data_IF_005776287002
#
_entry.id   IF_005776287002
#
_cell.length_a   1.000
_cell.length_b   1.000
_cell.length_c   1.000
_cell.angle_alpha   90.00
_cell.angle_beta   90.00
_cell.angle_gamma   90.00
#
_symmetry.space_group_name_H-M   'P 1'
#
loop_
_entity.id
_entity.type
_entity.pdbx_description
1 polymer ?
#
# COMPACT_ATOMS: atom_id res chain seq x y z
N UNK A 1 21.28 -14.70 -11.32
CA UNK A 1 20.20 -14.02 -12.38
C UNK A 1 19.02 -13.79 -11.96
N UNK A 2 17.74 -14.73 -12.50
CA UNK A 2 16.32 -14.61 -12.56
C UNK A 2 16.23 -14.54 -10.69
N UNK A 3 16.93 -14.98 -9.93
CA UNK A 3 16.72 -15.13 -8.31
C UNK A 3 16.84 -13.95 -8.11
N UNK A 4 17.86 -13.18 -8.52
CA UNK A 4 18.19 -12.02 -8.13
C UNK A 4 17.70 -10.96 -7.74
N UNK A 5 16.70 -10.85 -9.41
CA UNK A 5 15.84 -9.77 -10.13
C UNK A 5 14.18 -9.94 -9.17
N UNK A 6 14.08 -11.48 -8.75
CA UNK A 6 13.02 -11.48 -8.42
C UNK A 6 13.15 -11.23 -6.58
N UNK A 7 13.83 -11.16 -5.99
CA UNK A 7 14.43 -10.97 -4.87
C UNK A 7 14.09 -9.33 -4.63
N UNK A 8 14.84 -8.73 -5.41
CA UNK A 8 14.18 -7.46 -5.61
C UNK A 8 13.22 -6.72 -5.84
N UNK A 9 12.44 -7.89 -7.20
CA UNK A 9 11.18 -7.48 -6.78
C UNK A 9 10.21 -7.40 -5.91
N UNK A 10 10.95 -8.76 -4.94
CA UNK A 10 9.42 -8.82 -3.70
C UNK A 10 9.94 -7.41 -2.68
N UNK A 11 11.30 -7.07 -2.48
CA UNK A 11 11.91 -6.19 -2.02
C UNK A 11 11.04 -4.62 -1.96
N UNK A 12 10.67 -4.48 -3.36
CA UNK A 12 10.39 -3.19 -3.55
C UNK A 12 8.45 -3.15 -3.85
N UNK A 13 7.68 -4.55 -3.63
CA UNK A 13 6.84 -4.76 -3.40
C UNK A 13 5.81 -5.32 -1.86
N UNK A 14 6.31 -4.36 -1.34
CA UNK A 14 5.96 -4.97 0.60
C UNK A 14 4.19 -5.03 0.46
N UNK A 15 3.47 -4.63 -0.29
CA UNK A 15 2.01 -4.37 -0.72
C UNK A 15 1.62 -6.13 -0.67
N UNK A 16 2.44 -6.93 -1.26
CA UNK A 16 2.29 -8.20 -1.39
C UNK A 16 2.26 -8.92 -0.34
N UNK A 17 2.02 -8.31 0.93
CA UNK A 17 1.56 -9.17 1.91
C UNK A 17 0.79 -10.47 2.21
N UNK A 18 0.05 -10.54 1.53
CA UNK A 18 -0.99 -11.53 1.15
C UNK A 18 -2.27 -11.23 1.94
N UNK A 19 -2.44 -9.60 2.23
CA UNK A 19 -3.79 -9.26 2.80
C UNK A 19 -4.21 -8.23 1.75
N UNK A 20 -5.78 -8.76 1.32
CA UNK A 20 -6.18 -7.38 0.68
C UNK A 20 -7.61 -7.18 1.65
N UNK A 21 -8.64 -6.29 1.10
CA UNK A 21 -9.87 -6.08 1.62
C UNK A 21 -10.87 -7.36 1.86
N UNK A 22 -11.20 -7.84 1.20
CA UNK A 22 -11.76 -9.40 1.09
C UNK A 22 -11.36 -10.09 2.04
N UNK A 23 -9.97 -10.33 1.96
CA UNK A 23 -9.48 -11.30 2.91
C UNK A 23 -9.75 -11.08 4.55
N UNK A 24 -9.28 -9.44 4.91
CA UNK A 24 -9.21 -8.84 6.17
C UNK A 24 -10.90 -8.94 6.35
N UNK A 25 -11.85 -9.12 5.71
CA UNK A 25 -13.31 -9.01 5.66
C UNK A 25 -13.66 -10.61 6.11
N UNK A 26 -12.93 -11.22 5.70
CA UNK A 26 -13.16 -12.73 5.93
C UNK A 26 -12.58 -13.16 7.92
N UNK A 27 -11.50 -12.33 7.86
CA UNK A 27 -10.48 -12.36 8.42
C UNK A 27 -11.13 -12.03 10.15
N UNK A 28 -12.10 -10.97 9.87
CA UNK A 28 -12.77 -10.65 10.95
C UNK A 28 -14.24 -11.05 11.42
N UNK A 29 -14.68 -11.97 10.59
CA UNK A 29 -15.87 -12.77 10.58
C UNK A 29 -15.07 -13.83 11.35
N UNK A 30 -14.50 -14.66 11.05
CA UNK A 30 -13.41 -15.95 11.48
C UNK A 30 -13.56 -14.87 13.34
N UNK A 31 -12.44 -14.53 13.31
CA UNK A 31 -12.11 -13.55 14.44
C UNK A 31 -13.00 -13.85 15.47
N UNK A 32 -14.23 -13.38 15.23
CA UNK A 32 -15.53 -12.55 15.77
C UNK A 32 -16.13 -13.66 16.66
N UNK A 33 -16.22 -15.14 15.44
CA UNK A 33 -17.16 -16.56 15.82
C UNK A 33 -15.52 -17.67 16.71
N UNK A 34 -14.80 -16.85 16.87
CA UNK A 34 -13.79 -17.79 16.98
C UNK A 34 -13.78 -18.03 18.62
N UNK A 35 -13.57 -19.27 19.13
CA UNK A 35 -14.68 -19.32 20.63
C UNK A 35 -12.88 -19.66 21.13
N UNK A 36 -12.11 -19.57 20.63
CA UNK A 36 -10.51 -20.12 21.53
C UNK A 36 -10.06 -18.92 21.70
N UNK A 37 -10.76 -17.51 21.59
CA UNK A 37 -10.03 -16.47 22.31
C UNK A 37 -10.55 -15.80 23.35
N UNK A 38 -10.04 -15.45 24.06
CA UNK A 38 -10.42 -14.72 25.34
C UNK A 38 -11.38 -13.47 24.68
N UNK A 39 -12.06 -12.34 26.16
CA UNK A 39 -12.96 -11.39 25.08
C UNK A 39 -11.78 -9.99 24.77
N UNK A 40 -10.75 -10.26 26.13
CA UNK A 40 -9.38 -9.19 25.54
C UNK A 40 -8.91 -9.70 24.20
N UNK A 41 -8.60 -10.72 24.03
CA UNK A 41 -7.72 -11.36 22.95
C UNK A 41 -8.81 -10.67 21.40
N UNK A 42 -9.15 -11.48 21.78
CA UNK A 42 -10.85 -11.38 20.52
C UNK A 42 -10.55 -9.72 20.12
N UNK A 43 -11.02 -8.59 21.47
CA UNK A 43 -10.90 -7.24 20.91
C UNK A 43 -9.85 -6.84 20.77
N UNK A 44 -8.41 -7.33 20.83
CA UNK A 44 -7.18 -6.59 20.50
C UNK A 44 -6.68 -7.04 19.10
N UNK A 45 -7.13 -8.36 18.67
CA UNK A 45 -7.05 -8.75 17.45
C UNK A 45 -7.90 -7.67 16.58
N UNK A 46 -9.43 -8.05 16.88
CA UNK A 46 -10.46 -7.08 15.97
C UNK A 46 -9.73 -6.06 15.89
N UNK A 47 -9.20 -5.05 16.98
CA UNK A 47 -8.56 -3.77 16.73
C UNK A 47 -7.62 -3.51 16.08
N UNK A 48 -6.67 -4.51 15.91
CA UNK A 48 -5.57 -4.74 15.46
C UNK A 48 -5.86 -4.72 13.58
N UNK A 49 -6.83 -5.62 13.08
CA UNK A 49 -7.49 -5.71 11.95
C UNK A 49 -7.93 -4.18 11.27
N UNK A 50 -8.57 -3.89 12.13
CA UNK A 50 -9.73 -2.40 12.01
C UNK A 50 -8.42 -1.70 11.86
N UNK A 51 -6.87 -1.09 11.96
CA UNK A 51 -5.88 -0.62 11.67
C UNK A 51 -5.92 -1.26 10.14
N UNK A 52 -5.65 -1.98 10.32
CA UNK A 52 -5.12 -2.87 9.16
C UNK A 52 -5.89 -2.62 7.73
N UNK A 53 -7.03 -2.32 8.35
CA UNK A 53 -8.00 -2.14 7.12
C UNK A 53 -8.11 -0.81 6.60
N UNK A 54 -7.86 -0.10 7.86
CA UNK A 54 -7.49 1.65 7.38
C UNK A 54 -6.31 1.88 7.11
N UNK A 55 -5.48 1.59 6.78
CA UNK A 55 -4.10 1.74 6.32
C UNK A 55 -3.90 0.58 4.78
N UNK A 56 -5.09 -0.43 4.67
CA UNK A 56 -5.00 -0.91 3.41
C UNK A 56 -5.88 0.08 2.80
N UNK A 57 -6.54 0.80 3.40
CA UNK A 57 -7.82 1.44 2.47
C UNK A 57 -6.99 2.43 1.67
N UNK A 58 -6.31 2.76 2.80
CA UNK A 58 -5.55 4.69 2.11
C UNK A 58 -4.34 4.73 1.30
N UNK A 59 -3.73 3.17 1.78
CA UNK A 59 -2.62 2.50 0.26
C UNK A 59 -3.31 2.49 -1.09
N UNK A 60 -4.53 1.87 -1.31
CA UNK A 60 -5.29 1.52 -2.14
C UNK A 60 -6.04 2.70 -2.75
N UNK A 61 -6.09 3.87 -2.20
CA UNK A 61 -6.58 4.91 -2.26
C UNK A 61 -5.53 5.75 -3.22
N UNK A 62 -4.28 6.11 -2.28
CA UNK A 62 -3.34 6.85 -2.40
C UNK A 62 -2.67 6.37 -4.07
N UNK A 63 -3.05 4.63 -4.24
CA UNK A 63 -2.15 4.05 -5.41
C UNK A 63 -2.94 4.40 -6.67
N UNK A 64 -4.12 4.77 -6.58
CA UNK A 64 -5.06 5.29 -7.60
C UNK A 64 -4.50 6.89 -7.96
N UNK A 65 -4.50 7.60 -7.09
CA UNK A 65 -4.44 8.72 -7.24
C UNK A 65 -3.02 9.14 -7.56
N UNK A 66 -1.74 8.02 -7.55
CA UNK A 66 -0.37 8.35 -8.11
C UNK A 66 -0.77 7.21 -9.53
N UNK A 67 -1.39 6.54 -9.79
CA UNK A 67 -1.86 5.80 -11.11
C UNK A 67 -2.51 6.83 -12.19
N UNK A 68 -3.27 7.79 -11.54
CA UNK A 68 -3.29 9.25 -12.72
C UNK A 68 -2.63 10.23 -12.47
N UNK A 69 -1.92 10.21 -11.76
CA UNK A 69 -0.99 11.23 -11.93
C UNK A 69 -0.09 10.67 -13.09
N UNK A 70 0.55 9.76 -12.56
CA UNK A 70 1.21 9.10 -13.84
C UNK A 70 1.09 9.07 -14.93
N UNK A 71 -0.33 8.40 -15.37
CA UNK A 71 -0.81 8.57 -16.94
C UNK A 71 -1.04 9.88 -17.26
N UNK A 72 -1.24 11.42 -16.37
CA UNK A 72 -1.10 12.25 -16.86
C UNK A 72 0.42 12.84 -17.08
N UNK A 73 0.94 12.42 -16.56
CA UNK A 73 2.50 12.35 -16.69
C UNK A 73 3.09 12.36 -17.80
N UNK A 74 2.90 10.43 -18.16
CA UNK A 74 3.05 10.13 -19.59
C UNK A 74 2.56 10.89 -20.58
N UNK A 75 1.63 11.43 -20.64
CA UNK A 75 0.85 12.17 -21.49
C UNK A 75 1.81 13.85 -21.86
N UNK A 76 1.54 13.96 -20.76
CA UNK A 76 2.35 15.55 -21.31
C UNK A 76 3.75 15.58 -21.15
N UNK A 77 4.71 14.50 -20.80
CA UNK A 77 6.18 14.57 -21.44
C UNK A 77 5.66 14.47 -23.31
N UNK A 78 4.52 13.62 -23.89
CA UNK A 78 4.92 13.97 -25.16
C UNK A 78 4.63 15.18 -26.00
N UNK A 79 3.54 16.14 -24.63
CA UNK A 79 3.07 17.25 -25.64
C UNK A 79 4.58 18.15 -25.06
N UNK A 80 5.53 18.11 -24.36
CA UNK A 80 6.33 18.49 -24.17
C UNK A 80 8.11 18.58 -25.00
N UNK A 81 8.14 17.58 -25.88
CA UNK A 81 8.74 17.19 -26.95
C UNK A 81 8.00 17.81 -28.12
N UNK A 82 6.84 17.82 -28.47
CA UNK A 82 5.70 19.09 -29.39
C UNK A 82 6.56 20.08 -29.33
N UNK A 83 6.08 20.63 -28.39
CA UNK A 83 6.44 22.20 -27.77
C UNK A 83 8.11 22.34 -28.34
N UNK A 84 9.16 21.62 -27.58
CA UNK A 84 10.42 21.76 -28.06
C UNK A 84 10.68 21.74 -29.79
N UNK A 85 9.69 20.47 -30.51
CA UNK A 85 9.86 20.17 -31.81
C UNK A 85 9.39 21.66 -32.68
N UNK A 86 8.35 22.22 -31.76
CA UNK A 86 7.88 23.42 -32.90
C UNK A 86 8.36 24.98 -32.09
N UNK A 87 9.34 24.77 -31.45
CA UNK A 87 9.93 26.11 -30.64
C UNK A 87 9.16 26.67 -29.81
N UNK A 88 8.13 25.97 -29.40
CA UNK A 88 7.17 26.65 -28.47
C UNK A 88 7.49 26.73 -27.13
N UNK A 89 8.54 27.61 -26.63
CA UNK A 89 9.56 27.61 -25.25
C UNK A 89 8.31 28.37 -24.39
N UNK A 90 7.64 29.38 -24.54
CA UNK A 90 6.53 29.74 -23.39
C UNK A 90 5.82 28.96 -22.72
N UNK A 91 5.04 27.78 -23.94
CA UNK A 91 4.19 26.64 -23.72
C UNK A 91 4.85 25.50 -22.89
N UNK A 92 6.19 25.20 -23.29
CA UNK A 92 7.23 24.33 -22.53
C UNK A 92 7.70 24.77 -21.31
N UNK A 93 7.79 26.18 -21.00
CA UNK A 93 8.01 26.26 -19.52
C UNK A 93 6.91 26.09 -18.58
N UNK A 94 5.84 26.73 -18.98
CA UNK A 94 4.55 26.50 -18.29
C UNK A 94 4.34 24.93 -18.21
N UNK A 95 4.68 23.66 -18.86
CA UNK A 95 3.87 22.56 -19.09
C UNK A 95 5.47 21.98 -18.20
N UNK A 96 6.53 22.04 -18.04
CA UNK A 96 7.57 21.56 -17.70
C UNK A 96 7.30 22.35 -16.04
N UNK A 97 7.32 23.14 -15.58
CA UNK A 97 6.51 23.37 -14.42
C UNK A 97 5.44 22.93 -13.80
N UNK A 98 4.94 22.82 -14.75
CA UNK A 98 3.18 21.80 -14.02
C UNK A 98 3.47 19.88 -14.31
N UNK A 99 4.33 19.70 -14.66
CA UNK A 99 4.96 18.38 -14.89
C UNK A 99 6.08 18.03 -13.50
N UNK A 100 6.76 19.25 -13.78
CA UNK A 100 7.66 19.38 -12.25
C UNK A 100 7.31 18.99 -10.81
N UNK A 101 5.43 19.67 -10.55
CA UNK A 101 4.85 19.60 -9.11
C UNK A 101 4.20 18.37 -9.24
N UNK A 102 3.53 17.99 -10.49
CA UNK A 102 2.77 16.61 -10.46
C UNK A 102 3.81 15.33 -10.00
N UNK A 103 4.95 15.55 -10.58
CA UNK A 103 6.27 14.78 -10.22
C UNK A 103 6.46 14.60 -8.67
N UNK A 104 6.57 15.91 -7.97
CA UNK A 104 6.70 16.39 -6.70
C UNK A 104 5.57 15.31 -6.06
N UNK A 105 4.32 15.72 -6.11
CA UNK A 105 3.15 15.10 -5.66
C UNK A 105 3.63 13.40 -5.74
N UNK A 106 3.56 12.84 -7.09
CA UNK A 106 3.62 11.54 -6.99
C UNK A 106 4.99 11.40 -6.61
N UNK A 107 6.02 12.17 -5.67
CA UNK A 107 7.06 11.60 -5.51
C UNK A 107 6.70 11.18 -3.40
N UNK A 108 5.67 12.20 -3.03
CA UNK A 108 5.12 12.33 -2.16
C UNK A 108 4.11 11.16 -2.11
N UNK A 109 3.42 10.83 -2.89
CA UNK A 109 2.44 9.62 -2.52
C UNK A 109 3.40 8.71 -2.40
N UNK A 110 4.43 7.95 -3.30
CA UNK A 110 4.73 7.05 -3.42
C UNK A 110 5.58 6.68 -2.18
N UNK A 111 6.49 7.96 -1.09
CA UNK A 111 6.82 7.96 0.04
C UNK A 111 6.01 7.35 1.47
N UNK A 112 4.89 8.73 0.97
CA UNK A 112 3.89 8.05 1.84
C UNK A 112 3.26 6.36 1.53
N UNK A 113 2.80 5.79 0.34
CA UNK A 113 2.90 4.37 0.73
C UNK A 113 3.63 3.47 1.28
N UNK A 114 5.01 3.96 0.95
CA UNK A 114 6.41 3.35 1.46
C UNK A 114 5.87 3.01 2.98
N UNK A 115 5.73 4.39 3.61
CA UNK A 115 5.65 4.10 4.85
C UNK A 115 4.27 3.68 5.59
N UNK A 116 3.05 3.52 4.66
CA UNK A 116 2.02 2.93 5.16
C UNK A 116 2.10 1.39 5.10
N UNK A 117 2.64 1.09 4.13
CA UNK A 117 3.04 -0.32 3.90
C UNK A 117 3.80 -0.89 5.27
N UNK A 118 4.95 -0.08 5.68
CA UNK A 118 5.80 -0.21 6.85
C UNK A 118 4.59 -1.07 8.17
N UNK A 119 3.92 0.09 8.01
CA UNK A 119 3.13 0.12 9.39
C UNK A 119 1.83 -1.15 9.06
N UNK A 120 1.50 -1.11 7.57
CA UNK A 120 0.42 -2.35 7.60
C UNK A 120 1.18 -4.07 7.76
N UNK A 121 2.61 -3.77 7.23
CA UNK A 121 3.40 -5.40 7.48
C UNK A 121 3.53 -5.15 9.24
N UNK A 122 3.50 -4.56 9.82
CA UNK A 122 3.99 -4.63 11.29
C UNK A 122 2.66 -5.00 11.91
N UNK A 123 1.70 -4.47 11.41
CA UNK A 123 0.31 -4.98 12.36
C UNK A 123 0.00 -5.90 11.80
N UNK A 124 0.14 -6.29 10.81
CA UNK A 124 0.04 -7.99 9.99
C UNK A 124 0.83 -8.76 10.91
N UNK A 125 1.71 -8.64 11.29
CA UNK A 125 2.81 -9.54 11.75
C UNK A 125 2.20 -9.87 13.49
N UNK A 126 1.96 -8.48 14.07
CA UNK A 126 1.71 -8.62 15.29
C UNK A 126 0.55 -9.62 15.57
N UNK A 127 -1.03 -9.22 14.33
CA UNK A 127 -1.92 -10.12 14.36
C UNK A 127 -1.33 -11.44 14.50
N UNK A 128 -0.48 -12.21 13.12
CA UNK A 128 -0.40 -13.44 13.24
C UNK A 128 0.47 -13.26 14.33
N UNK A 129 0.97 -13.38 14.91
CA UNK A 129 1.61 -13.22 16.37
C UNK A 129 0.74 -13.89 17.32
N UNK A 130 -0.53 -13.04 17.68
CA UNK A 130 -1.55 -12.99 18.47
C UNK A 130 -2.34 -14.75 18.27
N UNK A 131 -2.34 -14.57 17.25
CA UNK A 131 -3.21 -15.52 16.45
C UNK A 131 -1.85 -17.07 17.06
N UNK A 132 -1.03 -17.43 16.27
CA UNK A 132 -0.24 -18.38 16.64
C UNK A 132 0.08 -18.78 18.55
N UNK A 133 -0.04 -17.31 18.92
CA UNK A 133 -0.11 -17.52 20.71
C UNK A 133 -1.10 -18.44 21.31
N UNK A 134 -2.48 -17.83 20.17
CA UNK A 134 -3.72 -18.84 20.74
C UNK A 134 -3.83 -19.82 20.46
N UNK A 135 -3.41 -20.52 19.20
CA UNK A 135 -3.27 -21.53 18.67
C UNK A 135 -2.83 -22.76 19.26
N UNK A 136 -1.49 -22.12 20.33
CA UNK A 136 -0.36 -22.49 20.91
C UNK A 136 -1.21 -23.23 22.34
N UNK A 137 -1.54 -22.25 22.87
CA UNK A 137 -2.81 -21.83 24.38
C UNK A 137 -3.92 -23.19 24.05
N UNK A 138 -4.31 -23.56 22.96
CA UNK A 138 -5.20 -24.06 22.89
C UNK A 138 -5.36 -25.60 22.49
N UNK A 139 -3.72 -25.59 21.66
CA UNK A 139 -3.12 -26.65 22.10
C UNK A 139 -2.63 -27.27 23.47
N UNK A 140 -2.11 -26.69 24.37
CA UNK A 140 -1.82 -27.09 25.49
C UNK A 140 -2.69 -27.51 26.23
N UNK A 141 -4.20 -27.61 25.67
CA UNK A 141 -5.11 -27.19 26.77
C UNK A 141 -6.46 -29.15 26.40
#
# INVERSE_FOLDING_TARGET
MAKAKSEVKRETEPIKVNVDLEELKKFKQIITNFVGFSVAQRDLVLGLTDIADKLLTEVLTLGKKGEKIDAWLQKKQKNLAVFVAENSYEEYKKLAEEVREKFLELTRISAKIDGLNTSLNLVVDLINKHIDECKIDIKDF
#
